data_IF_465027548599
#
_entry.id   IF_465027548599
#
_cell.length_a   1.000
_cell.length_b   1.000
_cell.length_c   1.000
_cell.angle_alpha   90.00
_cell.angle_beta   90.00
_cell.angle_gamma   90.00
#
_symmetry.space_group_name_H-M   'P 1'
#
loop_
_entity.id
_entity.type
_entity.pdbx_description
1 polymer ?
#
# COMPACT_ATOMS: atom_id res chain seq x y z
N UNK A 1 12.76 -27.84 -6.68
CA UNK A 1 12.43 -26.19 -6.80
C UNK A 1 10.84 -26.62 -7.54
N UNK A 2 9.66 -26.82 -7.16
CA UNK A 2 8.36 -27.14 -7.96
C UNK A 2 7.33 -26.40 -7.55
N UNK A 3 7.55 -25.96 -5.99
CA UNK A 3 6.10 -25.40 -5.31
C UNK A 3 6.28 -24.27 -5.94
N UNK A 4 6.84 -23.23 -5.77
CA UNK A 4 7.32 -21.46 -6.01
C UNK A 4 6.00 -21.08 -7.67
N UNK A 5 6.34 -21.70 -8.60
CA UNK A 5 5.48 -21.82 -9.78
C UNK A 5 4.11 -22.15 -9.52
N UNK A 6 3.91 -23.04 -8.98
CA UNK A 6 2.53 -23.75 -8.60
C UNK A 6 1.81 -22.56 -7.95
N UNK A 7 2.92 -22.02 -6.61
CA UNK A 7 2.05 -20.94 -5.72
C UNK A 7 1.62 -19.87 -6.41
N UNK A 8 2.46 -19.55 -7.28
CA UNK A 8 2.35 -18.13 -8.02
C UNK A 8 0.73 -17.89 -9.03
N UNK A 9 1.37 -19.19 -9.50
CA UNK A 9 -0.52 -19.09 -10.28
C UNK A 9 -1.76 -19.22 -9.84
N UNK A 10 -1.59 -20.14 -8.96
CA UNK A 10 -2.85 -20.14 -8.02
C UNK A 10 -2.97 -18.69 -7.13
N UNK A 11 -2.26 -17.94 -6.96
CA UNK A 11 -2.28 -16.16 -6.34
C UNK A 11 -3.00 -15.41 -7.21
N UNK A 12 -1.85 -15.65 -8.71
CA UNK A 12 -2.52 -14.87 -9.76
C UNK A 12 -4.10 -15.18 -10.67
N UNK A 13 -4.30 -16.44 -10.44
CA UNK A 13 -5.61 -16.54 -10.90
C UNK A 13 -6.94 -16.19 -9.48
N UNK A 14 -6.63 -15.98 -8.23
CA UNK A 14 -7.03 -15.55 -7.55
C UNK A 14 -7.53 -14.00 -7.47
N UNK A 15 -5.96 -13.18 -7.44
CA UNK A 15 -6.15 -12.01 -7.90
C UNK A 15 -6.27 -11.42 -8.91
N UNK A 16 -6.60 -12.24 -9.72
CA UNK A 16 -7.23 -11.91 -11.45
C UNK A 16 -8.77 -11.64 -11.21
N UNK A 17 -9.54 -12.75 -10.79
CA UNK A 17 -10.74 -12.33 -9.95
C UNK A 17 -11.10 -11.80 -8.95
N UNK A 18 -10.60 -11.48 -8.17
CA UNK A 18 -10.41 -10.08 -7.04
C UNK A 18 -10.49 -8.63 -7.80
N UNK A 19 -9.59 -9.07 -8.35
CA UNK A 19 -9.10 -7.35 -9.65
C UNK A 19 -10.35 -7.25 -10.79
N UNK A 20 -11.12 -8.24 -11.20
CA UNK A 20 -12.66 -8.21 -11.47
C UNK A 20 -13.56 -7.72 -10.99
N UNK A 21 -14.17 -8.60 -9.91
CA UNK A 21 -15.00 -8.42 -9.04
C UNK A 21 -15.34 -6.80 -8.04
N UNK A 22 -14.01 -7.07 -7.57
CA UNK A 22 -14.24 -5.60 -6.20
C UNK A 22 -14.61 -4.34 -7.22
N UNK A 23 -13.71 -4.11 -8.96
CA UNK A 23 -14.16 -2.73 -9.40
C UNK A 23 -16.01 -2.85 -9.41
N UNK A 24 -16.33 -4.17 -10.12
CA UNK A 24 -17.58 -4.33 -10.79
C UNK A 24 -18.32 -4.38 -9.47
N UNK A 25 -18.23 -4.64 -7.86
CA UNK A 25 -19.12 -4.44 -7.11
C UNK A 25 -18.85 -2.87 -6.75
N UNK A 26 -17.78 -2.37 -6.39
CA UNK A 26 -17.79 -0.84 -6.29
C UNK A 26 -18.41 -0.13 -7.20
N UNK A 27 -18.69 -0.46 -8.62
CA UNK A 27 -19.21 0.49 -9.84
C UNK A 27 -20.85 0.22 -9.46
N UNK A 28 -21.27 -1.28 -9.39
CA UNK A 28 -22.28 -1.36 -8.77
C UNK A 28 -23.54 -0.76 -7.85
N UNK A 29 -22.53 -0.89 -7.19
CA UNK A 29 -23.38 -0.20 -5.45
C UNK A 29 -23.47 1.27 -5.49
N UNK A 30 -22.53 1.83 -6.70
CA UNK A 30 -22.49 2.97 -6.63
C UNK A 30 -21.40 3.96 -5.84
N UNK A 31 -20.61 3.18 -5.35
CA UNK A 31 -20.15 3.42 -4.29
C UNK A 31 -19.29 4.74 -4.25
N UNK A 32 -18.49 4.80 -5.60
CA UNK A 32 -17.34 5.86 -5.78
C UNK A 32 -18.47 7.32 -5.86
N UNK A 33 -19.80 7.42 -6.66
CA UNK A 33 -20.13 8.61 -6.40
C UNK A 33 -21.08 8.89 -4.88
N UNK A 34 -21.17 7.73 -4.27
CA UNK A 34 -21.13 8.05 -2.65
C UNK A 34 -20.05 8.60 -2.37
N UNK A 35 -18.82 8.73 -2.83
CA UNK A 35 -17.46 9.07 -1.97
C UNK A 35 -16.74 10.35 -2.71
N UNK A 36 -17.67 11.34 -2.39
CA UNK A 36 -17.03 12.98 -2.70
C UNK A 36 -15.79 13.12 -2.31
N UNK A 37 -15.90 12.30 -0.98
CA UNK A 37 -14.02 12.48 -0.99
C UNK A 37 -12.89 12.20 -1.14
N UNK A 38 -12.94 11.08 -2.21
CA UNK A 38 -12.14 10.61 -3.12
C UNK A 38 -11.93 11.63 -4.88
N UNK A 39 -12.31 12.16 -4.78
CA UNK A 39 -12.68 13.24 -5.87
C UNK A 39 -11.45 14.25 -5.52
N UNK A 40 -10.41 14.67 -5.89
CA UNK A 40 -9.38 15.63 -5.87
C UNK A 40 -10.11 17.02 -5.54
N UNK A 41 -10.52 17.03 -6.57
CA UNK A 41 -11.10 18.80 -7.18
C UNK A 41 -12.55 18.81 -6.46
N UNK A 42 -12.91 18.21 -5.25
CA UNK A 42 -13.95 17.89 -3.78
C UNK A 42 -13.10 18.65 -2.94
N UNK A 43 -11.92 17.84 -2.72
CA UNK A 43 -11.05 18.41 -1.63
C UNK A 43 -10.20 19.74 -1.70
N UNK A 44 -10.63 20.58 -0.29
CA UNK A 44 -10.21 21.84 -0.63
C UNK A 44 -8.53 21.92 -0.18
N UNK A 45 -7.94 21.17 -0.04
CA UNK A 45 -6.59 20.97 0.32
C UNK A 45 -5.80 20.59 -1.64
N UNK A 46 -6.48 20.01 -2.07
CA UNK A 46 -6.31 19.67 -3.93
C UNK A 46 -7.22 21.03 -5.00
N UNK A 47 -7.71 22.03 -4.28
CA UNK A 47 -8.60 22.32 -5.24
C UNK A 47 -7.45 23.19 -6.22
N UNK A 48 -6.64 24.05 -6.01
CA UNK A 48 -5.94 24.45 -6.14
C UNK A 48 -4.44 24.12 -6.35
N UNK A 49 -4.67 22.55 -6.40
CA UNK A 49 -3.58 21.70 -6.60
C UNK A 49 -3.63 21.50 -8.37
N UNK A 50 -3.01 22.13 -8.99
CA UNK A 50 -2.69 21.89 -10.45
C UNK A 50 -2.92 20.36 -10.91
N UNK A 51 -2.96 19.57 -11.36
CA UNK A 51 -2.79 18.49 -12.40
C UNK A 51 -1.39 18.33 -12.90
N UNK A 52 -0.70 19.37 -12.29
CA UNK A 52 0.74 18.62 -12.40
C UNK A 52 1.16 17.57 -12.39
N UNK A 53 2.37 17.15 -13.33
CA UNK A 53 2.76 15.47 -13.74
C UNK A 53 3.32 15.32 -12.22
N UNK A 54 2.54 14.56 -11.24
CA UNK A 54 2.90 13.62 -10.09
C UNK A 54 4.43 13.16 -10.75
N UNK A 55 5.13 14.00 -9.21
CA UNK A 55 6.28 13.34 -8.61
C UNK A 55 6.69 12.14 -8.32
N UNK A 56 7.00 11.43 -9.44
CA UNK A 56 7.18 9.99 -9.01
C UNK A 56 8.72 9.87 -8.50
N UNK A 57 8.65 9.31 -7.80
CA UNK A 57 10.05 8.73 -6.69
C UNK A 57 10.12 7.76 -6.09
N UNK A 58 11.28 6.74 -7.31
CA UNK A 58 11.63 5.76 -6.85
C UNK A 58 12.44 5.51 -5.81
N UNK A 59 12.46 4.82 -4.69
CA UNK A 59 12.83 4.62 -3.53
C UNK A 59 13.81 3.83 -3.19
N UNK A 60 14.95 3.23 -3.34
CA UNK A 60 16.05 2.53 -3.50
C UNK A 60 16.55 1.88 -1.88
N UNK A 61 16.61 0.32 -2.05
CA UNK A 61 17.81 0.60 -0.49
C UNK A 61 16.20 0.16 0.58
N UNK A 62 15.09 -0.29 0.21
CA UNK A 62 14.06 -0.20 0.84
C UNK A 62 13.96 -1.35 2.31
N UNK A 63 14.32 -1.66 3.65
CA UNK A 63 14.15 -2.52 4.46
C UNK A 63 13.17 -3.37 3.88
N UNK A 64 14.02 -4.92 3.60
CA UNK A 64 13.03 -6.01 3.65
C UNK A 64 12.76 -7.03 4.48
N UNK A 65 11.21 -7.41 4.33
CA UNK A 65 11.24 -8.28 5.64
C UNK A 65 11.58 -9.59 5.16
N UNK A 66 11.86 -10.91 6.11
CA UNK A 66 12.56 -11.80 6.10
C UNK A 66 11.53 -12.30 5.52
N UNK A 67 11.99 -13.43 3.93
CA UNK A 67 11.33 -14.21 3.30
C UNK A 67 9.81 -15.01 4.01
N UNK A 68 10.27 -15.69 5.32
CA UNK A 68 10.21 -16.01 6.49
C UNK A 68 8.98 -15.47 6.56
N UNK A 69 8.80 -14.13 6.93
CA UNK A 69 7.43 -13.86 7.38
C UNK A 69 6.66 -13.14 7.01
N UNK A 70 5.67 -12.78 7.48
CA UNK A 70 3.89 -12.29 7.34
C UNK A 70 4.05 -10.40 7.85
N UNK A 71 4.85 -10.07 8.08
CA UNK A 71 5.61 -8.72 7.88
C UNK A 71 5.13 -7.39 7.02
N UNK A 72 4.63 -8.01 5.68
CA UNK A 72 4.43 -6.75 4.58
C UNK A 72 3.83 -5.50 4.93
N UNK A 73 2.85 -5.68 5.61
CA UNK A 73 1.50 -5.18 6.31
C UNK A 73 2.02 -4.28 6.59
N UNK A 74 3.07 -4.45 8.03
CA UNK A 74 3.72 -3.64 9.05
C UNK A 74 4.46 -3.04 8.26
N UNK A 75 5.88 -3.41 7.63
CA UNK A 75 7.21 -2.70 6.61
C UNK A 75 6.39 -1.58 5.20
N UNK A 76 5.47 -2.03 4.95
CA UNK A 76 4.48 -0.97 4.13
C UNK A 76 3.90 0.51 5.10
N UNK A 77 3.20 0.10 6.39
CA UNK A 77 3.11 0.83 6.84
C UNK A 77 4.10 2.06 7.46
N UNK A 78 5.33 1.07 7.82
CA UNK A 78 6.40 2.33 8.51
C UNK A 78 7.21 2.49 7.26
N UNK A 79 7.36 2.23 6.10
CA UNK A 79 7.59 3.10 5.04
C UNK A 79 6.79 4.67 4.73
N UNK A 80 5.45 4.34 4.82
CA UNK A 80 4.78 5.52 4.38
C UNK A 80 4.94 6.11 5.74
N UNK A 81 4.92 6.40 6.87
CA UNK A 81 4.99 7.24 7.70
C UNK A 81 6.47 7.48 7.58
N UNK A 82 7.72 7.14 7.25
CA UNK A 82 8.88 7.69 6.95
C UNK A 82 9.03 8.65 5.96
N UNK A 83 7.95 8.42 4.85
CA UNK A 83 8.07 8.77 3.87
C UNK A 83 7.16 10.17 4.32
N UNK A 84 6.07 10.14 4.86
CA UNK A 84 4.90 11.46 5.60
C UNK A 84 6.07 12.46 6.24
N UNK A 85 7.06 11.91 6.79
CA UNK A 85 8.18 12.85 8.01
C UNK A 85 9.32 13.66 6.73
N UNK A 86 9.31 13.33 5.65
CA UNK A 86 10.09 13.65 4.81
C UNK A 86 11.49 13.38 4.43
N UNK A 87 11.30 11.93 4.84
CA UNK A 87 12.77 10.90 5.11
C UNK A 87 12.13 10.00 4.10
N UNK A 88 13.48 10.07 2.73
CA UNK A 88 13.12 9.57 1.47
C UNK A 88 14.44 8.18 1.56
N UNK A 89 15.61 8.47 2.11
CA UNK A 89 16.87 7.61 1.93
C UNK A 89 16.13 6.46 3.41
N UNK A 90 16.07 5.31 3.02
CA UNK A 90 16.08 4.23 3.74
C UNK A 90 16.41 2.86 3.77
N UNK A 91 18.05 3.78 3.75
CA UNK A 91 19.33 2.81 3.45
C UNK A 91 19.86 2.23 5.11
N UNK A 92 19.25 3.12 5.83
CA UNK A 92 19.97 3.33 7.29
C UNK A 92 18.48 2.67 8.75
N UNK A 93 17.59 2.36 7.60
CA UNK A 93 16.43 2.35 8.13
C UNK A 93 16.02 0.61 8.92
N UNK A 94 16.64 0.62 10.47
CA UNK A 94 16.30 -1.11 10.41
C UNK A 94 14.44 -1.04 11.84
N UNK A 95 13.97 -1.66 11.03
CA UNK A 95 12.54 -2.30 11.09
C UNK A 95 12.78 -3.30 12.23
N UNK A 96 12.26 -2.84 13.70
CA UNK A 96 12.00 -3.65 14.68
C UNK A 96 10.40 -4.25 14.46
N UNK A 97 10.53 -5.78 13.56
CA UNK A 97 8.95 -5.82 13.65
C UNK A 97 8.43 -6.51 14.77
N UNK A 98 9.05 -7.01 15.54
CA UNK A 98 8.49 -7.44 17.21
C UNK A 98 7.49 -6.40 18.17
N UNK A 99 8.47 -5.46 17.69
CA UNK A 99 8.17 -3.77 18.49
C UNK A 99 7.26 -3.30 17.80
N UNK A 100 7.18 -3.20 16.50
CA UNK A 100 6.17 -2.34 15.84
C UNK A 100 4.86 -3.49 15.63
N UNK A 101 4.43 -4.84 15.46
CA UNK A 101 3.52 -5.80 15.56
C UNK A 101 3.06 -5.00 17.11
N UNK A 102 3.53 -5.21 18.19
CA UNK A 102 2.86 -4.90 19.64
C UNK A 102 1.87 -3.42 19.68
N UNK A 103 3.36 -2.52 19.01
CA UNK A 103 2.73 -0.54 18.56
C UNK A 103 1.19 -0.65 18.02
N UNK A 104 1.34 -1.18 16.65
CA UNK A 104 -0.03 -1.82 16.15
C UNK A 104 -1.09 -1.96 16.44
N UNK A 105 -0.95 -3.13 17.18
CA UNK A 105 -1.47 -4.22 18.27
C UNK A 105 -2.45 -3.13 19.14
N UNK A 106 -2.00 -2.16 19.61
CA UNK A 106 -2.26 -1.36 20.38
C UNK A 106 -3.31 -0.28 19.85
N UNK A 107 -3.04 0.04 18.80
CA UNK A 107 -4.23 1.34 18.20
C UNK A 107 -5.30 0.49 17.32
N UNK A 108 -5.45 -0.91 17.05
CA UNK A 108 -6.35 -1.42 16.65
C UNK A 108 -7.63 -2.60 17.83
#
# INVERSE_FOLDING_TARGET
>A
MMGGDLHTRNVEKVVDKLATIIPLFLASTRFYGKRLDLYSNKLLAYVDKSQSKLKVVFIKNVPQQDPSSNDCGLYACRLAKHISNGVFDMSLIHIDAKYHRKSYATIM
#
